data_IF_619466515783
#
_entry.id   IF_619466515783
#
_cell.length_a   1.000
_cell.length_b   1.000
_cell.length_c   1.000
_cell.angle_alpha   90.00
_cell.angle_beta   90.00
_cell.angle_gamma   90.00
#
_symmetry.space_group_name_H-M   'P 1'
#
loop_
_entity.id
_entity.type
_entity.pdbx_description
1 polymer ?
#
# COMPACT_ATOMS: atom_id res chain seq x y z
N UNK A 1 30.51 -57.41 13.81
CA UNK A 1 30.35 -57.50 12.43
C UNK A 1 29.46 -56.24 12.56
N UNK A 2 29.18 -55.24 11.97
CA UNK A 2 29.07 -53.98 12.44
C UNK A 2 27.45 -54.08 11.92
N UNK A 3 26.54 -53.32 13.41
CA UNK A 3 25.77 -52.75 13.51
C UNK A 3 24.87 -51.75 12.49
N UNK A 4 23.82 -52.34 12.02
CA UNK A 4 22.81 -51.45 10.95
C UNK A 4 22.60 -50.00 11.49
N UNK A 5 22.78 -48.87 11.40
CA UNK A 5 22.66 -47.49 11.84
C UNK A 5 20.99 -47.17 11.33
N UNK A 6 19.97 -47.52 12.13
CA UNK A 6 18.94 -46.50 11.62
C UNK A 6 18.59 -45.33 10.92
N UNK A 7 18.77 -45.19 10.12
CA UNK A 7 19.30 -44.02 9.13
C UNK A 7 17.47 -43.55 8.96
N UNK A 8 16.18 -43.93 9.99
CA UNK A 8 14.66 -43.55 9.26
C UNK A 8 14.42 -42.35 9.73
N UNK A 9 15.07 -41.71 10.78
CA UNK A 9 14.05 -40.46 11.51
C UNK A 9 14.58 -39.42 10.91
N UNK A 10 15.77 -39.00 10.04
CA UNK A 10 16.43 -38.04 9.31
C UNK A 10 15.71 -37.52 8.35
N UNK A 11 15.58 -38.41 7.31
CA UNK A 11 15.12 -37.99 6.23
C UNK A 11 14.02 -37.75 6.30
N UNK A 12 12.75 -38.24 7.09
CA UNK A 12 11.76 -37.36 7.21
C UNK A 12 11.63 -35.95 8.09
N UNK A 13 11.93 -36.03 8.78
CA UNK A 13 12.89 -34.18 9.12
C UNK A 13 13.16 -33.54 7.91
N UNK A 14 14.14 -33.78 7.57
CA UNK A 14 14.73 -33.24 6.11
C UNK A 14 14.06 -32.72 5.14
N UNK A 15 12.85 -33.67 4.30
CA UNK A 15 11.52 -33.78 3.71
C UNK A 15 10.64 -32.08 4.30
N UNK A 16 9.97 -32.55 5.82
CA UNK A 16 9.06 -32.04 6.34
C UNK A 16 9.93 -30.14 6.16
N UNK A 17 11.09 -29.83 6.52
CA UNK A 17 12.05 -28.87 6.52
C UNK A 17 12.19 -28.16 4.64
N UNK A 18 11.95 -28.83 3.75
CA UNK A 18 12.11 -28.74 2.42
C UNK A 18 10.57 -28.14 1.91
N UNK A 19 9.60 -29.00 2.36
CA UNK A 19 8.49 -28.49 2.02
C UNK A 19 7.98 -26.72 2.51
N UNK A 20 8.55 -26.69 3.91
CA UNK A 20 8.12 -25.58 4.94
C UNK A 20 9.16 -24.35 3.67
N UNK A 21 10.23 -24.67 3.50
CA UNK A 21 11.08 -24.04 2.73
C UNK A 21 10.39 -23.86 1.17
N UNK A 22 9.66 -24.35 0.43
CA UNK A 22 8.79 -24.40 -0.88
C UNK A 22 7.74 -23.69 -0.53
N UNK A 23 7.10 -23.86 0.85
CA UNK A 23 5.46 -23.31 0.64
C UNK A 23 6.10 -21.41 1.07
N UNK A 24 7.50 -21.22 1.76
CA UNK A 24 7.45 -19.89 2.51
C UNK A 24 8.50 -19.07 0.89
N UNK A 25 8.92 -19.88 -0.20
CA UNK A 25 9.18 -19.26 -1.55
C UNK A 25 8.09 -19.34 -1.87
N UNK A 26 6.91 -19.84 -1.71
CA UNK A 26 5.45 -19.71 -2.81
C UNK A 26 4.92 -18.01 -2.43
N UNK A 27 4.85 -18.57 -0.94
CA UNK A 27 3.78 -16.84 0.13
C UNK A 27 5.19 -16.26 -0.80
N UNK A 28 6.25 -15.87 -0.53
CA UNK A 28 7.04 -14.94 -1.27
C UNK A 28 6.63 -14.36 -2.52
N UNK A 29 6.86 -15.20 -3.12
CA UNK A 29 6.45 -15.20 -4.74
C UNK A 29 4.97 -14.20 -5.09
N UNK A 30 3.83 -14.66 -4.28
CA UNK A 30 2.58 -14.31 -4.66
C UNK A 30 2.65 -13.02 -4.10
N UNK A 31 3.28 -12.58 -2.60
CA UNK A 31 3.20 -11.25 -2.28
C UNK A 31 3.90 -10.49 -2.98
N UNK A 32 5.39 -10.69 -3.55
CA UNK A 32 5.93 -9.76 -4.44
C UNK A 32 5.16 -9.51 -5.45
N UNK A 33 4.44 -10.27 -6.52
CA UNK A 33 3.30 -10.08 -7.36
C UNK A 33 2.25 -9.40 -6.80
N UNK A 34 1.70 -9.38 -5.85
CA UNK A 34 0.93 -7.99 -5.39
C UNK A 34 1.46 -7.16 -5.11
N UNK A 35 2.79 -6.57 -4.68
CA UNK A 35 3.14 -5.45 -4.43
C UNK A 35 3.72 -5.04 -6.36
N UNK A 36 3.59 -6.22 -6.99
CA UNK A 36 4.16 -5.46 -8.25
C UNK A 36 3.12 -5.15 -8.95
N UNK A 37 1.43 -5.96 -8.75
CA UNK A 37 0.51 -5.50 -9.60
C UNK A 37 0.27 -3.99 -8.73
N UNK A 38 0.23 -3.76 -7.95
CA UNK A 38 0.33 -2.51 -6.79
C UNK A 38 0.93 -1.11 -7.79
N UNK A 39 2.22 -1.42 -8.19
CA UNK A 39 3.11 -0.97 -8.47
C UNK A 39 2.76 -0.61 -10.20
N UNK A 40 2.19 -1.87 -10.79
CA UNK A 40 2.06 -1.03 -12.68
C UNK A 40 0.64 -0.42 -12.56
N UNK A 41 -0.25 -0.67 -11.01
CA UNK A 41 -1.18 0.33 -11.30
C UNK A 41 -1.34 1.93 -11.23
N UNK A 42 0.49 2.27 -10.71
CA UNK A 42 0.15 3.37 -10.71
C UNK A 42 0.33 4.67 -11.81
N UNK A 43 -0.41 5.74 -11.87
CA UNK A 43 -0.24 6.49 -13.30
C UNK A 43 0.34 7.41 -13.36
N UNK A 44 1.20 7.11 -14.35
CA UNK A 44 2.73 8.10 -14.44
C UNK A 44 1.88 9.13 -15.24
N UNK A 45 1.14 9.53 -15.54
CA UNK A 45 0.61 11.18 -16.10
C UNK A 45 -0.14 11.87 -14.94
N UNK A 46 -0.38 10.78 -13.86
CA UNK A 46 -0.84 11.71 -12.16
C UNK A 46 0.13 12.75 -11.72
N UNK A 47 -0.49 13.75 -10.71
CA UNK A 47 0.35 14.84 -10.59
C UNK A 47 1.54 13.87 -9.30
N UNK A 48 0.60 13.28 -8.64
CA UNK A 48 1.16 12.74 -7.37
C UNK A 48 1.70 11.91 -7.94
N UNK A 49 1.80 11.13 -8.93
CA UNK A 49 2.90 10.36 -8.99
C UNK A 49 4.01 10.35 -9.55
N UNK A 50 3.78 11.98 -10.51
CA UNK A 50 5.29 13.07 -10.73
C UNK A 50 6.37 12.79 -10.19
N UNK A 51 5.19 13.10 -8.37
CA UNK A 51 7.04 13.29 -7.45
C UNK A 51 8.07 12.00 -7.55
N UNK A 52 7.70 10.97 -8.10
CA UNK A 52 8.27 9.57 -7.41
C UNK A 52 8.84 8.95 -9.00
N UNK A 53 8.39 10.14 -10.14
CA UNK A 53 8.16 9.15 -11.32
C UNK A 53 9.38 7.91 -11.70
N UNK A 54 10.54 8.95 -11.64
CA UNK A 54 12.03 7.85 -11.65
C UNK A 54 12.16 6.38 -11.33
N UNK A 55 11.57 6.36 -9.64
CA UNK A 55 11.29 4.78 -8.99
C UNK A 55 10.35 3.96 -9.16
N UNK A 56 9.19 5.17 -9.81
CA UNK A 56 7.78 4.65 -10.24
C UNK A 56 8.13 3.51 -11.93
N UNK A 57 8.77 4.61 -12.68
CA UNK A 57 9.54 3.76 -14.15
C UNK A 57 10.15 2.46 -13.50
N UNK A 58 11.38 3.00 -12.97
CA UNK A 58 12.32 1.64 -12.60
C UNK A 58 11.74 0.59 -12.31
N UNK A 59 10.31 0.62 -11.60
CA UNK A 59 9.61 -0.53 -10.90
C UNK A 59 8.72 -1.20 -11.91
N UNK A 60 8.28 -0.18 -12.91
CA UNK A 60 7.31 -0.80 -13.94
C UNK A 60 7.98 -1.19 -15.09
N UNK A 61 9.44 -1.40 -15.21
CA UNK A 61 10.13 -1.82 -15.92
C UNK A 61 10.37 -3.06 -16.27
N UNK A 62 10.27 -4.34 -17.34
CA UNK A 62 10.82 -4.97 -17.20
C UNK A 62 11.65 -6.02 -16.82
N UNK A 63 12.64 -5.25 -16.82
CA UNK A 63 13.87 -5.94 -16.40
C UNK A 63 14.16 -5.65 -14.96
N UNK A 64 12.70 -4.81 -14.01
CA UNK A 64 12.95 -4.46 -12.86
C UNK A 64 13.38 -5.61 -11.41
N UNK A 65 13.95 -5.43 -10.66
CA UNK A 65 14.87 -6.72 -9.75
C UNK A 65 13.76 -6.99 -8.42
N UNK A 66 12.65 -7.29 -9.46
CA UNK A 66 11.44 -8.06 -8.39
C UNK A 66 12.30 -9.52 -7.56
N UNK A 67 13.32 -10.13 -8.03
CA UNK A 67 13.30 -11.40 -7.05
C UNK A 67 14.38 -10.63 -6.01
N UNK A 68 15.40 -9.67 -6.23
CA UNK A 68 15.77 -9.28 -5.03
C UNK A 68 16.22 -8.23 -4.78
N UNK A 69 14.90 -7.84 -3.62
CA UNK A 69 14.61 -6.90 -2.80
C UNK A 69 15.73 -7.05 -2.12
N UNK A 70 17.08 -6.02 -1.98
CA UNK A 70 17.59 -5.45 -1.28
C UNK A 70 16.50 -4.50 -0.16
N UNK A 71 17.10 -3.91 1.45
CA UNK A 71 16.86 -3.00 2.13
C UNK A 71 16.45 -1.87 1.07
N UNK A 72 16.85 -0.86 0.71
CA UNK A 72 16.98 0.12 0.04
C UNK A 72 15.98 0.00 -0.84
N UNK A 73 15.79 -1.52 -1.90
CA UNK A 73 14.86 -1.17 -2.60
C UNK A 73 13.46 -1.04 -1.75
N UNK A 74 13.44 -2.46 -0.68
CA UNK A 74 12.23 -2.59 -0.19
C UNK A 74 11.69 -0.96 0.69
N UNK A 75 12.63 0.14 0.82
CA UNK A 75 12.06 1.21 1.24
C UNK A 75 11.59 2.56 -0.03
N UNK A 76 12.46 1.86 -0.88
CA UNK A 76 11.87 2.76 -2.29
C UNK A 76 10.41 2.53 -2.00
N UNK A 77 9.78 0.80 -2.03
CA UNK A 77 8.68 0.52 -2.54
C UNK A 77 7.51 0.57 -1.66
N UNK A 78 7.81 1.11 -0.31
CA UNK A 78 7.13 1.33 0.88
C UNK A 78 6.79 2.92 0.54
N UNK A 79 7.92 3.59 -0.04
CA UNK A 79 7.36 4.89 -0.77
C UNK A 79 6.41 5.01 -1.39
N UNK A 80 6.57 4.22 -2.55
CA UNK A 80 5.52 4.16 -3.34
C UNK A 80 3.98 3.58 -3.34
N UNK A 81 4.19 2.89 -1.88
CA UNK A 81 3.15 2.81 -1.66
C UNK A 81 1.76 3.33 -0.68
N UNK A 82 2.39 4.68 -0.90
CA UNK A 82 1.32 6.04 -0.49
C UNK A 82 0.56 6.38 -1.78
N UNK A 83 1.16 5.78 -2.66
CA UNK A 83 0.58 6.91 -4.18
C UNK A 83 -1.06 5.92 -4.51
N UNK A 84 -1.52 6.94 -5.36
CA UNK A 84 -3.13 5.87 -5.69
C UNK A 84 -3.02 5.69 -6.82
N UNK A 85 -3.03 3.69 -7.02
CA UNK A 85 -2.93 3.01 -7.91
C UNK A 85 -4.18 2.46 -8.34
N UNK A 86 -4.49 2.22 -9.07
CA UNK A 86 -5.67 1.55 -10.00
C UNK A 86 -5.71 -0.08 -10.06
N UNK A 87 -4.88 -0.73 -9.02
CA UNK A 87 -4.80 -1.70 -8.61
C UNK A 87 -5.90 -2.21 -7.74
N UNK A 88 -6.93 -3.39 -7.84
CA UNK A 88 -8.20 -3.40 -7.33
C UNK A 88 -7.25 -4.77 -5.72
N UNK A 89 -7.86 -3.95 -5.15
CA UNK A 89 -7.38 -4.77 -3.48
C UNK A 89 -8.36 -4.59 -2.69
N UNK A 90 -9.69 -5.03 -3.59
CA UNK A 90 -10.81 -5.46 -2.42
C UNK A 90 -11.24 -4.51 -1.79
N UNK A 91 -12.02 -4.55 -1.11
CA UNK A 91 -13.03 -3.77 -0.20
C UNK A 91 -12.90 -3.30 1.44
N UNK A 92 -13.19 -2.31 1.54
CA UNK A 92 -12.61 -1.77 2.90
C UNK A 92 -12.55 -2.99 3.89
N UNK A 93 -13.16 -3.67 3.92
CA UNK A 93 -12.99 -5.03 4.96
C UNK A 93 -12.17 -5.65 4.89
N UNK A 94 -11.98 -6.51 3.29
CA UNK A 94 -10.85 -6.93 3.51
C UNK A 94 -9.23 -6.74 3.02
N UNK A 95 -9.11 -5.27 3.42
CA UNK A 95 -8.40 -4.18 3.66
C UNK A 95 -7.58 -4.30 4.87
N UNK A 96 -8.97 -4.06 5.85
CA UNK A 96 -8.61 -4.19 7.41
C UNK A 96 -8.34 -5.58 7.80
N UNK A 97 -8.94 -6.41 7.31
CA UNK A 97 -8.37 -7.86 7.41
C UNK A 97 -7.10 -8.04 7.36
N UNK A 98 -6.26 -7.97 6.01
CA UNK A 98 -5.34 -8.42 5.11
C UNK A 98 -4.23 -7.72 6.37
N UNK A 99 -4.24 -6.03 6.84
CA UNK A 99 -3.54 -5.06 7.72
C UNK A 99 -2.95 -6.85 8.92
N UNK A 100 -4.34 -7.08 9.39
CA UNK A 100 -4.21 -7.92 10.82
C UNK A 100 -3.32 -9.24 10.48
N UNK A 101 -3.50 -9.78 9.32
CA UNK A 101 -2.86 -11.09 9.19
C UNK A 101 -1.26 -10.47 8.50
N UNK A 102 -1.42 -9.57 8.08
CA UNK A 102 0.45 -9.26 8.06
C UNK A 102 0.76 -8.86 9.08
N UNK A 103 0.46 -8.17 10.05
CA UNK A 103 1.07 -8.25 11.26
C UNK A 103 0.83 -9.09 12.04
N UNK A 104 -0.05 -10.27 12.59
CA UNK A 104 -0.04 -11.66 12.70
C UNK A 104 1.47 -12.40 12.07
N UNK A 105 1.61 -12.02 10.70
CA UNK A 105 2.64 -12.79 9.62
C UNK A 105 4.69 -12.39 10.53
N UNK A 106 4.35 -11.28 10.36
CA UNK A 106 5.37 -10.17 11.21
C UNK A 106 5.42 -10.49 12.42
N UNK A 107 4.47 -10.88 13.19
CA UNK A 107 4.59 -11.12 14.89
C UNK A 107 5.25 -12.46 14.61
N UNK A 108 5.02 -13.56 13.99
CA UNK A 108 5.25 -15.04 13.54
C UNK A 108 6.98 -14.98 13.60
N UNK A 109 6.98 -13.58 12.37
CA UNK A 109 8.79 -13.42 12.59
C UNK A 109 9.75 -13.02 13.26
N UNK A 110 8.81 -12.61 14.65
CA UNK A 110 9.09 -11.75 15.96
C UNK A 110 9.80 -10.48 15.17
N UNK A 111 8.96 -9.54 14.04
CA UNK A 111 9.26 -7.95 14.05
C UNK A 111 7.88 -7.49 14.49
N UNK A 112 7.19 -7.88 15.71
CA UNK A 112 5.71 -7.13 15.33
C UNK A 112 5.83 -7.72 16.92
N UNK A 113 5.35 -7.24 17.88
CA UNK A 113 5.25 -7.59 19.14
C UNK A 113 3.04 -7.73 19.38
N UNK A 114 2.19 -7.66 18.42
CA UNK A 114 1.07 -7.38 18.35
C UNK A 114 0.37 -8.63 18.18
N UNK A 115 0.77 -10.41 18.41
CA UNK A 115 0.43 -11.98 18.30
C UNK A 115 -0.77 -11.36 18.85
N UNK A 116 -0.50 -11.39 20.29
CA UNK A 116 -2.08 -11.39 21.11
C UNK A 116 -3.44 -11.10 20.34
N UNK A 117 -2.86 -9.48 20.24
CA UNK A 117 -4.04 -8.50 19.45
C UNK A 117 -4.26 -8.86 18.20
N UNK A 118 -3.35 -9.37 16.93
CA UNK A 118 -3.83 -10.17 16.16
C UNK A 118 -4.75 -11.56 15.99
N UNK A 119 -4.18 -12.04 17.14
CA UNK A 119 -5.15 -13.89 17.44
C UNK A 119 -6.33 -13.31 18.01
N UNK A 120 -6.97 -12.33 19.11
CA UNK A 120 -8.23 -11.69 19.32
C UNK A 120 -8.92 -11.59 17.94
N UNK A 121 -8.43 -10.38 16.96
CA UNK A 121 -9.26 -9.83 16.44
C UNK A 121 -9.54 -10.70 15.19
N UNK A 122 -8.41 -12.10 14.67
CA UNK A 122 -9.17 -12.87 13.69
C UNK A 122 -9.93 -14.12 14.66
N UNK A 123 -9.70 -14.25 15.42
CA UNK A 123 -10.62 -15.02 16.26
C UNK A 123 -11.90 -14.41 16.39
N UNK A 124 -12.09 -13.42 16.30
CA UNK A 124 -13.52 -12.09 16.31
C UNK A 124 -14.31 -12.42 14.92
N UNK A 125 -13.30 -12.18 14.31
CA UNK A 125 -13.39 -12.51 12.69
C UNK A 125 -13.99 -13.41 12.05
N UNK A 126 -13.51 -14.82 12.87
CA UNK A 126 -14.26 -15.90 12.57
C UNK A 126 -14.89 -16.33 13.38
N UNK A 127 -15.17 -16.17 14.30
CA UNK A 127 -16.61 -16.37 15.46
C UNK A 127 -17.12 -15.30 14.78
N UNK A 128 -17.90 -14.22 14.24
CA UNK A 128 -18.14 -13.39 13.58
C UNK A 128 -18.61 -14.08 12.13
N UNK A 129 -17.80 -14.69 11.40
CA UNK A 129 -18.39 -15.66 10.21
C UNK A 129 -18.91 -17.23 10.40
N UNK A 130 -18.62 -17.82 11.36
CA UNK A 130 -19.18 -18.90 11.76
C UNK A 130 -20.78 -18.60 12.38
N UNK A 131 -21.49 -17.66 12.60
CA UNK A 131 -22.93 -17.77 12.69
C UNK A 131 -23.16 -17.31 11.23
N UNK A 132 -22.62 -17.76 9.91
CA UNK A 132 -23.34 -16.92 8.64
C UNK A 132 -23.23 -18.54 7.87
N UNK A 133 -22.66 -20.21 8.39
CA UNK A 133 -22.50 -21.08 7.68
C UNK A 133 -23.84 -21.06 6.79
N UNK A 134 -25.22 -20.31 6.75
CA UNK A 134 -25.94 -20.88 5.83
C UNK A 134 -25.64 -20.19 4.37
N UNK A 135 -24.63 -18.81 4.56
CA UNK A 135 -24.11 -18.34 2.81
C UNK A 135 -23.48 -19.36 2.29
N UNK A 136 -23.48 -19.56 1.16
CA UNK A 136 -22.67 -20.75 0.68
C UNK A 136 -21.47 -20.39 0.64
N UNK A 137 -20.72 -19.16 0.04
CA UNK A 137 -19.75 -18.46 0.64
C UNK A 137 -18.73 -19.07 1.79
N UNK A 138 -19.60 -18.59 2.70
CA UNK A 138 -19.23 -18.92 3.93
C UNK A 138 -19.13 -20.42 4.24
N UNK A 139 -19.68 -21.03 3.78
CA UNK A 139 -20.09 -22.49 4.71
C UNK A 139 -18.65 -23.66 3.83
N UNK A 140 -18.16 -22.84 1.98
CA UNK A 140 -17.38 -23.84 1.65
C UNK A 140 -15.91 -23.12 2.73
N UNK A 141 -15.70 -22.22 3.65
CA UNK A 141 -14.61 -21.99 4.45
C UNK A 141 -14.67 -22.68 5.70
N UNK A 142 -16.14 -22.83 5.63
CA UNK A 142 -16.61 -23.59 7.33
C UNK A 142 -15.22 -24.47 8.04
N UNK A 143 -14.52 -25.51 7.40
CA UNK A 143 -13.57 -26.05 8.38
C UNK A 143 -12.67 -24.68 8.80
N UNK A 144 -11.78 -24.27 7.63
CA UNK A 144 -11.19 -23.19 8.62
C UNK A 144 -11.77 -22.29 9.08
N UNK A 145 -12.99 -22.03 9.02
CA UNK A 145 -13.08 -20.93 10.25
C UNK A 145 -13.34 -21.68 11.76
N UNK A 146 -13.98 -23.27 11.56
CA UNK A 146 -13.70 -24.24 12.78
C UNK A 146 -12.26 -24.14 13.49
N UNK A 147 -10.90 -24.14 12.33
CA UNK A 147 -9.73 -24.81 13.17
C UNK A 147 -9.33 -23.58 13.56
N UNK A 148 -9.53 -22.62 12.92
CA UNK A 148 -8.91 -20.94 13.63
C UNK A 148 -9.76 -20.91 14.86
N UNK A 149 -10.56 -21.07 15.36
CA UNK A 149 -11.18 -21.01 16.76
C UNK A 149 -10.95 -21.96 17.85
N UNK A 150 -9.58 -23.12 16.81
CA UNK A 150 -9.28 -23.82 18.36
C UNK A 150 -8.08 -23.56 18.74
N UNK A 151 -7.28 -24.14 19.75
CA UNK A 151 -5.77 -23.46 20.62
C UNK A 151 -4.88 -24.67 19.60
N UNK A 152 -5.23 -25.77 19.02
CA UNK A 152 -3.78 -26.10 18.06
C UNK A 152 -3.79 -25.87 16.78
N UNK A 153 -4.78 -25.11 16.00
CA UNK A 153 -4.40 -24.19 14.84
C UNK A 153 -3.33 -22.93 15.21
N UNK A 154 -3.38 -22.27 16.49
CA UNK A 154 -2.46 -21.67 16.96
C UNK A 154 -1.19 -21.93 17.40
N UNK A 155 -0.79 -22.73 17.66
CA UNK A 155 -0.02 -23.95 18.65
C UNK A 155 1.20 -23.97 17.17
N UNK A 156 0.45 -24.59 16.14
CA UNK A 156 0.97 -25.11 14.49
C UNK A 156 1.27 -23.93 13.79
N UNK A 157 0.92 -22.57 13.81
CA UNK A 157 0.62 -21.58 13.04
C UNK A 157 1.92 -21.16 12.68
N UNK A 158 2.23 -21.21 11.35
CA UNK A 158 3.47 -21.08 10.54
C UNK A 158 2.79 -19.64 9.54
N UNK A 159 3.84 -19.39 8.84
CA UNK A 159 3.52 -17.90 8.15
C UNK A 159 2.59 -18.58 6.43
N UNK A 160 3.02 -19.12 6.25
CA UNK A 160 2.27 -20.20 4.86
C UNK A 160 0.82 -20.14 5.20
N UNK A 161 0.61 -20.90 6.74
CA UNK A 161 -0.92 -21.14 7.20
C UNK A 161 -1.32 -19.41 7.64
N UNK A 162 -0.89 -19.13 7.85
CA UNK A 162 -1.65 -17.48 7.86
C UNK A 162 -2.28 -16.98 7.08
N UNK A 163 -0.81 -16.91 5.68
CA UNK A 163 -1.41 -16.81 4.55
C UNK A 163 -2.68 -17.07 3.66
N UNK A 164 -2.79 -18.62 3.88
CA UNK A 164 -3.65 -19.45 2.98
C UNK A 164 -4.84 -19.05 3.95
N UNK A 165 -4.80 -18.61 5.19
CA UNK A 165 -6.22 -18.18 6.09
C UNK A 165 -6.46 -16.69 5.87
N UNK A 166 -5.40 -15.98 5.47
CA UNK A 166 -5.89 -14.09 4.95
C UNK A 166 -6.00 -14.70 3.46
N UNK A 167 -5.95 -15.38 2.68
CA UNK A 167 -6.53 -15.49 1.11
C UNK A 167 -8.07 -16.22 1.05
N UNK A 168 -8.12 -17.20 1.98
CA UNK A 168 -9.62 -17.80 2.08
C UNK A 168 -10.60 -16.38 2.91
N UNK A 169 -10.18 -15.94 4.12
CA UNK A 169 -11.14 -15.19 4.72
C UNK A 169 -11.55 -13.67 4.08
N UNK A 170 -10.35 -13.05 3.34
CA UNK A 170 -10.74 -12.08 2.95
C UNK A 170 -11.90 -12.04 1.78
N UNK A 171 -12.04 -13.01 1.46
CA UNK A 171 -12.86 -13.28 0.29
C UNK A 171 -14.26 -12.98 1.07
N UNK A 172 -14.85 -13.21 2.22
CA UNK A 172 -15.89 -13.14 2.79
C UNK A 172 -16.29 -12.83 3.88
N UNK A 173 -14.79 -11.76 4.77
CA UNK A 173 -15.06 -10.82 5.63
C UNK A 173 -15.84 -9.69 5.42
N UNK A 174 -16.55 -9.35 4.71
CA UNK A 174 -17.29 -8.53 3.96
C UNK A 174 -18.59 -9.13 4.49
N UNK A 175 -18.95 -9.94 4.76
CA UNK A 175 -20.04 -10.92 4.77
C UNK A 175 -20.20 -10.66 6.57
N UNK A 176 -19.62 -10.87 6.80
CA UNK A 176 -20.02 -10.40 8.76
C UNK A 176 -21.20 -9.19 8.63
N UNK A 177 -21.66 -9.10 9.65
CA UNK A 177 -22.82 -8.47 10.07
C UNK A 177 -21.99 -6.75 10.27
N UNK A 178 -22.39 -6.19 9.39
CA UNK A 178 -22.07 -4.51 9.71
C UNK A 178 -22.13 -3.86 11.02
N UNK A 179 -21.80 -4.33 11.82
CA UNK A 179 -22.13 -3.80 13.32
C UNK A 179 -22.31 -2.27 12.98
N UNK A 180 -23.43 -1.64 13.29
CA UNK A 180 -23.78 -0.56 12.46
C UNK A 180 -22.29 0.74 12.07
N UNK A 181 -21.92 0.71 10.69
CA UNK A 181 -21.15 1.80 10.38
C UNK A 181 -21.66 3.09 11.21
N UNK A 182 -20.86 3.36 12.37
CA UNK A 182 -21.29 4.85 12.47
C UNK A 182 -20.70 5.58 11.49
N UNK A 183 -22.11 6.44 10.57
CA UNK A 183 -22.03 6.80 9.18
C UNK A 183 -21.66 8.07 9.57
N UNK A 184 -20.06 8.67 9.74
CA UNK A 184 -19.29 10.00 10.26
C UNK A 184 -19.83 10.47 8.98
N UNK A 185 -20.79 11.29 8.82
CA UNK A 185 -21.22 12.64 7.65
C UNK A 185 -20.01 13.52 8.78
N UNK A 186 -18.85 13.56 7.65
CA UNK A 186 -17.77 14.66 7.21
C UNK A 186 -18.88 15.54 6.70
N UNK A 187 -19.61 16.42 6.89
CA UNK A 187 -19.95 17.48 6.43
C UNK A 187 -18.97 18.59 6.40
N UNK A 188 -18.08 18.73 5.56
CA UNK A 188 -16.78 19.91 5.18
C UNK A 188 -18.14 20.93 4.26
N UNK A 189 -18.49 21.57 5.60
CA UNK A 189 -18.64 22.92 5.25
C UNK A 189 -17.64 23.74 4.96
N UNK A 190 -17.21 24.05 3.90
CA UNK A 190 -16.00 24.86 3.60
C UNK A 190 -16.46 26.75 4.59
N UNK A 191 -16.19 26.68 5.75
CA UNK A 191 -16.36 27.56 6.69
C UNK A 191 -15.32 28.78 6.46
N UNK A 192 -15.36 28.84 4.82
CA UNK A 192 -14.76 30.51 4.57
C UNK A 192 -14.87 31.50 5.67
N UNK A 193 -14.09 31.84 7.28
CA UNK A 193 -13.83 32.15 7.88
C UNK A 193 -13.93 34.22 7.55
N UNK A 194 -14.35 34.79 8.42
CA UNK A 194 -14.49 35.95 8.09
C UNK A 194 -13.26 36.14 7.55
N UNK A 195 -13.38 37.17 6.26
CA UNK A 195 -12.34 37.50 5.49
C UNK A 195 -11.87 38.99 6.39
N UNK A 196 -10.01 38.30 6.53
CA UNK A 196 -9.34 39.37 7.60
C UNK A 196 -8.74 40.18 6.20
N UNK A 197 -8.97 41.88 6.33
CA UNK A 197 -8.70 42.58 5.40
C UNK A 197 -7.40 42.89 6.01
N UNK A 198 -6.30 42.00 5.18
CA UNK A 198 -4.73 42.15 5.38
C UNK A 198 -4.90 43.81 4.78
N UNK A 199 -4.35 44.72 5.37
CA UNK A 199 -3.41 45.86 5.10
C UNK A 199 -2.42 46.06 4.15
N UNK A 200 -2.69 45.83 3.03
CA UNK A 200 -1.96 46.18 1.55
C UNK A 200 -1.50 48.05 1.68
N UNK A 201 -0.13 47.28 1.90
CA UNK A 201 0.35 49.04 1.90
C UNK A 201 0.67 49.39 1.02
N UNK A 202 0.04 50.65 0.36
CA UNK A 202 -0.53 51.09 -0.90
C UNK A 202 0.80 52.20 -1.52
N UNK A 203 1.69 52.20 -0.77
CA UNK A 203 2.58 52.77 -1.23
C UNK A 203 4.36 51.69 -1.27
N UNK A 204 3.50 50.71 -2.55
CA UNK A 204 4.22 50.40 -2.98
C UNK A 204 4.98 51.30 -4.44
N UNK A 205 5.78 51.22 -3.80
CA UNK A 205 7.22 53.08 -4.88
C UNK A 205 6.62 52.20 -6.24
N UNK A 206 5.75 52.44 -7.31
CA UNK A 206 5.74 52.12 -8.62
C UNK A 206 6.89 52.67 -9.15
N UNK A 207 7.16 53.89 -9.01
CA UNK A 207 8.35 54.50 -9.36
C UNK A 207 9.48 53.56 -9.40
N UNK A 208 9.96 53.05 -8.00
CA UNK A 208 10.63 52.34 -7.83
C UNK A 208 11.16 51.04 -8.38
N UNK A 209 9.31 50.55 -8.56
CA UNK A 209 9.51 49.13 -9.29
C UNK A 209 9.87 49.43 -10.46
N UNK A 210 9.46 50.00 -11.48
CA UNK A 210 9.18 50.41 -13.37
C UNK A 210 11.06 51.03 -12.92
N UNK A 211 11.45 51.47 -12.18
CA UNK A 211 13.40 51.47 -12.37
C UNK A 211 13.99 50.04 -12.24
N UNK A 212 13.16 49.57 -11.23
CA UNK A 212 14.30 48.44 -11.42
C UNK A 212 13.65 47.17 -12.18
N UNK A 213 12.82 47.14 -12.77
CA UNK A 213 12.22 46.52 -14.30
C UNK A 213 12.93 46.89 -15.77
N UNK A 214 12.68 48.30 -15.84
CA UNK A 214 13.32 48.65 -16.39
C UNK A 214 14.80 48.72 -16.33
N UNK A 215 15.65 48.53 -15.50
CA UNK A 215 17.11 48.21 -15.53
C UNK A 215 17.43 46.82 -15.50
N UNK A 216 16.22 45.65 -15.32
CA UNK A 216 15.98 44.61 -15.27
C UNK A 216 16.15 44.22 -17.15
N UNK A 217 15.17 45.12 -17.68
CA UNK A 217 14.75 44.55 -19.20
C UNK A 217 16.24 45.20 -19.93
N UNK A 218 16.67 46.16 -19.99
CA UNK A 218 17.97 46.58 -20.31
C UNK A 218 19.24 45.73 -20.31
N UNK A 219 19.66 44.87 -19.56
CA UNK A 219 19.99 44.33 -19.14
C UNK A 219 20.41 42.59 -19.40
N UNK A 220 18.56 42.45 -20.09
CA UNK A 220 18.64 41.10 -20.31
C UNK A 220 17.50 41.26 -21.93
N UNK A 221 17.88 42.17 -22.71
CA UNK A 221 17.64 42.66 -23.84
C UNK A 221 17.47 41.21 -24.86
N UNK A 222 18.86 41.02 -24.66
CA UNK A 222 18.94 40.00 -26.30
C UNK A 222 18.35 38.53 -25.56
N UNK A 223 17.38 37.97 -24.74
CA UNK A 223 16.70 36.98 -24.12
C UNK A 223 15.34 36.95 -25.18
N UNK A 224 15.40 35.63 -25.95
CA UNK A 224 14.54 35.46 -27.20
C UNK A 224 13.08 35.24 -26.53
N UNK A 225 12.37 35.39 -25.11
CA UNK A 225 11.71 35.54 -24.29
C UNK A 225 10.87 36.57 -24.58
N UNK A 226 11.72 38.03 -24.14
CA UNK A 226 11.26 39.34 -24.49
C UNK A 226 11.30 39.81 -25.77
N UNK A 227 11.80 39.17 -26.81
CA UNK A 227 11.58 39.45 -28.37
C UNK A 227 9.86 39.45 -29.25
N UNK A 228 9.36 38.61 -28.29
CA UNK A 228 8.12 37.91 -28.64
C UNK A 228 6.67 38.96 -28.59
N UNK A 229 6.76 38.96 -27.44
CA UNK A 229 5.57 40.26 -27.23
C UNK A 229 5.92 41.64 -28.00
N UNK A 230 6.99 42.29 -27.88
CA UNK A 230 7.22 44.21 -28.54
C UNK A 230 6.61 44.17 -29.81
N UNK A 231 6.42 43.29 -31.04
CA UNK A 231 6.55 43.30 -32.24
C UNK A 231 4.68 43.21 -32.31
N UNK A 232 4.32 42.49 -31.66
CA UNK A 232 2.67 42.83 -31.44
C UNK A 232 2.31 44.12 -30.96
N UNK A 233 2.81 44.84 -30.09
CA UNK A 233 2.07 45.89 -29.51
C UNK A 233 2.36 47.26 -30.50
N UNK A 234 3.22 46.97 -31.78
CA UNK A 234 3.48 48.09 -32.86
C UNK A 234 2.86 48.37 -34.25
N UNK A 235 1.87 47.44 -34.10
CA UNK A 235 0.85 47.05 -35.27
C UNK A 235 -0.45 47.40 -35.05
N UNK A 236 -0.44 47.78 -34.46
CA UNK A 236 -1.72 48.21 -34.63
C UNK A 236 -2.20 49.40 -34.41
N UNK A 237 -2.56 50.39 -35.25
CA UNK A 237 -2.47 52.23 -35.63
C UNK A 237 -4.15 52.31 -35.94
N UNK A 238 -4.36 53.23 -35.33
CA UNK A 238 -5.42 54.49 -35.65
C UNK A 238 -4.46 55.78 -35.22
#
# INVERSE_FOLDING_TARGET
MAQAVDQSPTRSAQESVDNLAEDLRGVRTDLINEVRRFVMGLDTSSFVVRGRLRSVETWQAEDAPWFEISDEAAEELVGLASLPSSADLGTEEAKRFDLVMFELQLSLMGRSTKMEACRRKVTDVATALSTKLEIPAVARQGDLIEEVLTHAWWEGLTVALAEHARLRLREIVHLMDQTSRTILYTDFEDDLGAATPASLNPAADFAAFKKKAREFLSKHGDHVALNRPLKKAASTRV
#
